data_IF_546568988949
#
_entry.id   IF_546568988949
#
_cell.length_a   1.000
_cell.length_b   1.000
_cell.length_c   1.000
_cell.angle_alpha   90.00
_cell.angle_beta   90.00
_cell.angle_gamma   90.00
#
_symmetry.space_group_name_H-M   'P 1'
#
loop_
_entity.id
_entity.type
_entity.pdbx_description
1 polymer ?
#
# COMPACT_ATOMS: atom_id res chain seq x y z
N UNK A 1 2.25 14.12 6.86
CA UNK A 1 3.40 13.89 5.88
C UNK A 1 3.56 14.43 4.67
N UNK A 2 5.09 13.81 4.03
CA UNK A 2 5.26 14.24 2.74
C UNK A 2 6.03 13.29 2.40
N UNK A 3 5.97 13.23 0.74
CA UNK A 3 6.26 12.54 0.14
C UNK A 3 7.35 13.37 -1.00
N UNK A 4 7.63 12.50 -2.41
CA UNK A 4 8.41 13.26 -3.02
C UNK A 4 7.59 14.83 -4.08
N UNK A 5 6.19 14.58 -3.72
CA UNK A 5 5.55 15.34 -4.89
C UNK A 5 4.30 15.71 -3.84
N UNK A 6 4.43 15.37 -2.88
CA UNK A 6 3.01 16.02 -1.90
C UNK A 6 3.11 16.55 -0.36
N UNK A 7 2.62 16.91 0.08
CA UNK A 7 2.34 17.01 1.46
C UNK A 7 1.09 17.03 2.43
N UNK A 8 0.63 16.26 3.18
CA UNK A 8 -0.27 16.40 3.68
C UNK A 8 -0.53 16.78 5.04
N UNK A 9 -1.02 17.96 5.86
CA UNK A 9 -1.75 18.18 6.33
C UNK A 9 -2.84 17.53 7.43
N UNK A 10 -2.85 17.05 8.70
CA UNK A 10 -3.74 16.83 9.37
C UNK A 10 -3.94 16.91 10.77
N UNK A 11 -5.70 16.88 10.66
CA UNK A 11 -5.87 17.77 11.83
C UNK A 11 -7.13 16.36 12.20
N UNK A 12 -6.99 15.60 13.23
CA UNK A 12 -7.84 14.84 13.69
C UNK A 12 -8.51 14.70 15.13
N UNK A 13 -9.70 14.19 15.43
CA UNK A 13 -9.73 13.72 16.73
C UNK A 13 -10.42 15.36 17.11
N UNK A 14 -11.20 16.10 15.96
CA UNK A 14 -11.68 17.40 16.44
C UNK A 14 -13.51 17.37 16.92
N UNK A 15 -13.29 18.04 18.30
CA UNK A 15 -14.76 17.40 18.65
C UNK A 15 -16.03 19.09 18.27
N UNK A 16 -16.35 17.96 17.44
CA UNK A 16 -17.56 18.94 16.51
C UNK A 16 -18.54 19.75 17.30
N UNK A 17 -18.66 19.38 18.13
CA UNK A 17 -19.84 20.21 19.60
C UNK A 17 -19.00 21.61 19.73
N UNK A 18 -18.18 21.90 19.73
CA UNK A 18 -17.06 22.64 20.03
C UNK A 18 -17.03 23.90 18.85
N UNK A 19 -17.89 24.81 18.60
CA UNK A 19 -17.48 25.53 17.38
C UNK A 19 -16.16 26.33 17.36
N UNK A 20 -15.93 26.76 18.31
CA UNK A 20 -14.62 27.57 18.83
C UNK A 20 -13.20 26.79 18.28
N UNK A 21 -13.31 26.03 18.41
CA UNK A 21 -12.27 24.24 18.33
C UNK A 21 -12.46 24.40 16.78
N UNK A 22 -13.64 23.74 16.61
CA UNK A 22 -14.01 23.89 15.01
C UNK A 22 -13.24 25.04 14.24
N UNK A 23 -13.56 26.49 14.77
CA UNK A 23 -13.03 27.95 13.98
C UNK A 23 -11.39 27.62 13.71
N UNK A 24 -11.20 27.22 15.03
CA UNK A 24 -9.72 27.38 15.17
C UNK A 24 -9.34 26.36 14.35
N UNK A 25 -9.12 25.17 14.07
CA UNK A 25 -8.73 24.43 12.97
C UNK A 25 -8.87 24.55 12.07
N UNK A 26 -9.24 25.70 11.56
CA UNK A 26 -9.68 26.02 9.98
C UNK A 26 -8.86 27.07 10.01
N UNK A 27 -8.93 27.96 11.01
CA UNK A 27 -7.69 28.82 10.93
C UNK A 27 -6.11 28.53 10.91
N UNK A 28 -6.30 27.12 11.74
CA UNK A 28 -4.81 26.59 11.46
C UNK A 28 -4.42 25.80 10.23
N UNK A 29 -5.48 25.69 9.34
CA UNK A 29 -5.57 24.86 7.91
C UNK A 29 -5.29 25.92 6.72
N UNK A 30 -5.78 27.19 7.40
CA UNK A 30 -5.51 28.48 6.69
C UNK A 30 -4.00 28.86 6.44
N UNK A 31 -3.51 29.24 7.68
CA UNK A 31 -2.54 29.59 8.00
C UNK A 31 -1.65 28.50 7.50
N UNK A 32 -1.42 27.46 7.20
CA UNK A 32 -0.72 26.49 6.90
C UNK A 32 -0.59 26.41 5.42
N UNK A 33 -1.33 26.75 4.83
CA UNK A 33 -2.40 26.61 3.46
C UNK A 33 -1.40 27.82 2.62
N UNK A 34 -1.35 29.52 3.52
CA UNK A 34 -0.86 30.61 2.65
C UNK A 34 -0.28 31.37 3.80
N UNK A 35 -0.18 31.11 5.33
CA UNK A 35 -0.07 32.41 6.16
C UNK A 35 1.27 31.95 6.70
N UNK A 36 2.31 30.68 6.71
CA UNK A 36 2.91 30.33 7.59
C UNK A 36 4.13 32.00 7.51
N UNK A 37 4.33 32.02 8.99
CA UNK A 37 5.39 32.51 9.59
C UNK A 37 6.93 31.90 9.77
N UNK A 38 7.89 32.58 8.48
CA UNK A 38 8.93 31.58 8.13
C UNK A 38 10.38 32.67 8.70
N UNK A 39 9.87 32.82 10.02
CA UNK A 39 11.05 33.94 10.84
C UNK A 39 12.37 32.53 10.67
N UNK A 40 13.87 33.25 10.30
CA UNK A 40 14.81 33.24 10.71
C UNK A 40 14.80 31.90 11.79
N UNK A 41 14.41 32.94 13.31
CA UNK A 41 14.57 31.84 14.18
C UNK A 41 14.51 30.83 14.15
N UNK A 42 12.99 30.50 13.93
CA UNK A 42 12.74 29.32 13.94
C UNK A 42 12.42 28.47 12.71
N UNK A 43 12.82 28.78 11.50
CA UNK A 43 14.13 27.80 10.86
C UNK A 43 15.35 27.58 11.17
N UNK A 44 15.99 28.32 11.85
CA UNK A 44 17.11 27.90 12.80
C UNK A 44 16.83 26.69 13.83
N UNK A 45 15.62 27.01 15.00
CA UNK A 45 14.98 25.71 15.81
C UNK A 45 15.13 24.54 14.69
N UNK A 46 14.28 24.99 13.94
CA UNK A 46 13.30 23.48 12.92
C UNK A 46 14.40 22.60 12.34
N UNK A 47 15.70 23.70 12.21
CA UNK A 47 16.94 22.40 11.29
C UNK A 47 17.43 21.76 12.42
N UNK A 48 17.56 22.08 13.74
CA UNK A 48 18.00 20.89 15.05
C UNK A 48 16.71 20.01 14.79
N UNK A 49 15.70 20.47 14.45
CA UNK A 49 15.00 18.77 14.56
C UNK A 49 14.59 17.99 13.87
N UNK A 50 15.05 18.84 12.25
CA UNK A 50 15.50 17.77 10.89
C UNK A 50 16.57 17.03 10.67
N UNK A 51 17.73 17.56 11.53
CA UNK A 51 18.62 16.82 11.81
C UNK A 51 18.47 15.50 12.45
N UNK A 52 17.98 15.62 13.61
CA UNK A 52 17.59 14.54 13.95
C UNK A 52 16.52 13.49 14.00
N UNK A 53 15.83 13.81 13.21
CA UNK A 53 14.62 13.17 12.47
C UNK A 53 15.50 12.72 11.07
N UNK A 54 16.38 12.96 10.63
CA UNK A 54 17.88 12.29 9.41
C UNK A 54 18.36 11.72 9.77
N UNK A 55 18.89 11.71 11.53
CA UNK A 55 19.21 10.75 12.26
C UNK A 55 18.49 9.21 12.58
N UNK A 56 17.28 9.89 12.79
CA UNK A 56 16.48 8.57 13.70
C UNK A 56 16.41 7.71 11.84
N UNK A 57 16.11 8.15 11.06
CA UNK A 57 15.89 7.18 9.84
C UNK A 57 16.93 7.22 9.09
N UNK A 58 18.30 7.71 9.45
CA UNK A 58 19.32 6.89 8.55
C UNK A 58 20.09 4.98 9.17
N UNK A 59 19.30 4.64 8.83
CA UNK A 59 19.15 3.06 9.06
C UNK A 59 19.47 2.43 8.01
N UNK A 60 20.49 1.27 7.99
CA UNK A 60 21.00 0.68 7.06
C UNK A 60 20.21 0.34 5.98
N UNK A 61 19.09 0.27 5.82
CA UNK A 61 18.15 0.09 4.72
C UNK A 61 18.22 1.42 4.32
N UNK A 62 17.51 2.55 4.41
CA UNK A 62 17.61 3.85 4.10
C UNK A 62 18.96 4.32 3.27
N UNK A 63 20.17 4.00 3.73
CA UNK A 63 21.56 3.90 3.03
C UNK A 63 21.54 2.81 1.83
N UNK A 64 20.91 1.80 1.81
CA UNK A 64 21.38 0.91 0.79
C UNK A 64 20.10 1.69 -0.26
N UNK A 65 19.04 2.26 -0.32
CA UNK A 65 17.75 2.73 -0.52
C UNK A 65 18.42 3.77 -1.81
N UNK A 66 18.82 4.55 -0.89
CA UNK A 66 19.55 6.63 -1.22
C UNK A 66 20.58 5.61 -2.39
N UNK A 67 21.81 5.08 -2.41
CA UNK A 67 22.27 4.72 -3.43
C UNK A 67 21.56 3.91 -4.46
N UNK A 68 20.72 3.21 -4.08
CA UNK A 68 19.91 2.08 -5.34
C UNK A 68 19.11 3.45 -6.11
N UNK A 69 18.90 4.57 -5.94
CA UNK A 69 17.85 5.77 -6.44
C UNK A 69 18.66 5.79 -7.81
N UNK A 70 19.97 6.61 -8.06
CA UNK A 70 20.50 6.57 -9.05
C UNK A 70 20.54 5.86 -10.10
N UNK A 71 20.57 4.21 -9.63
CA UNK A 71 20.27 3.31 -10.54
C UNK A 71 19.04 2.34 -11.43
N UNK A 72 18.29 2.82 -10.09
CA UNK A 72 16.78 2.72 -10.31
C UNK A 72 15.76 4.01 -11.20
N UNK A 73 16.68 4.67 -11.28
CA UNK A 73 16.17 6.49 -11.71
C UNK A 73 17.34 6.81 -12.47
N UNK A 74 18.12 6.45 -13.56
CA UNK A 74 19.05 7.00 -14.07
C UNK A 74 18.23 8.47 -15.00
N UNK A 75 19.19 9.24 -15.02
CA UNK A 75 18.63 10.69 -15.53
C UNK A 75 17.52 11.74 -15.00
N UNK A 76 16.74 11.02 -13.87
CA UNK A 76 15.86 11.46 -13.41
C UNK A 76 15.54 11.98 -12.17
N UNK A 77 14.92 12.94 -12.04
CA UNK A 77 15.20 13.36 -10.88
C UNK A 77 15.25 12.87 -9.42
N UNK A 78 13.82 11.90 -9.92
CA UNK A 78 13.89 11.12 -8.78
C UNK A 78 14.91 10.79 -7.71
N UNK A 79 16.09 10.23 -8.30
CA UNK A 79 17.98 9.66 -8.17
C UNK A 79 18.29 10.63 -6.84
N UNK A 80 17.80 11.91 -6.59
CA UNK A 80 18.36 12.95 -6.13
C UNK A 80 16.79 13.80 -5.38
N UNK A 81 15.89 13.41 -5.02
CA UNK A 81 15.00 14.22 -4.17
C UNK A 81 14.09 13.84 -3.16
N UNK A 82 14.85 12.52 -2.23
CA UNK A 82 14.10 11.85 -1.43
C UNK A 82 13.49 13.25 -0.27
N UNK A 83 12.65 13.20 0.51
CA UNK A 83 12.11 14.28 0.98
C UNK A 83 13.04 14.46 2.43
N UNK A 84 13.38 13.99 3.04
CA UNK A 84 14.11 13.93 3.99
C UNK A 84 15.38 15.21 3.59
N UNK A 85 16.12 15.35 2.66
CA UNK A 85 17.65 16.06 1.74
C UNK A 85 18.92 15.51 2.45
N UNK A 86 19.55 16.50 2.43
CA UNK A 86 20.86 15.97 2.66
C UNK A 86 20.89 16.92 4.08
N UNK A 87 22.28 16.27 4.92
CA UNK A 87 22.53 17.12 6.12
C UNK A 87 23.44 18.24 5.37
N UNK A 88 24.23 18.20 4.84
CA UNK A 88 24.84 19.71 4.11
C UNK A 88 23.15 20.58 3.62
N UNK A 89 22.37 20.51 3.11
CA UNK A 89 21.34 21.28 2.55
C UNK A 89 20.85 21.45 4.10
N UNK A 90 20.64 20.93 4.66
CA UNK A 90 19.69 21.31 6.17
C UNK A 90 20.22 22.07 6.77
N UNK A 91 21.73 21.91 6.81
CA UNK A 91 22.48 22.62 7.42
C UNK A 91 22.89 24.50 7.02
N UNK A 92 22.65 24.43 5.44
CA UNK A 92 23.32 25.66 5.01
C UNK A 92 22.63 26.03 4.01
N UNK A 93 21.24 25.70 3.56
CA UNK A 93 20.27 26.22 2.74
C UNK A 93 19.84 28.00 3.45
N UNK A 94 20.00 28.95 2.77
CA UNK A 94 19.22 30.23 2.92
C UNK A 94 18.13 30.12 2.77
N UNK A 95 17.51 31.03 4.52
CA UNK A 95 16.62 31.08 4.97
C UNK A 95 14.66 31.16 3.59
N UNK A 96 15.74 32.26 2.68
CA UNK A 96 15.21 32.70 1.52
C UNK A 96 14.61 31.52 0.25
N UNK A 97 15.25 29.88 0.30
CA UNK A 97 15.10 29.57 -0.29
C UNK A 97 13.89 28.27 -0.12
N UNK A 98 13.41 28.36 1.65
CA UNK A 98 12.12 28.33 2.08
C UNK A 98 11.38 28.82 1.95
N UNK A 99 11.31 29.92 1.37
CA UNK A 99 10.45 30.84 1.61
C UNK A 99 9.55 31.08 -0.10
N UNK A 100 10.80 31.10 -0.87
CA UNK A 100 10.96 30.94 -2.15
C UNK A 100 9.56 29.71 -2.55
N UNK A 101 10.31 28.07 -2.08
CA UNK A 101 9.76 27.41 -2.32
C UNK A 101 7.96 27.68 -1.89
N UNK A 102 7.57 27.51 -0.71
CA UNK A 102 6.39 28.01 0.24
C UNK A 102 5.67 28.74 -0.88
N UNK A 103 6.18 30.01 -0.89
CA UNK A 103 5.56 31.07 -2.40
C UNK A 103 5.44 30.37 -3.45
N UNK A 104 6.69 29.74 -4.04
CA UNK A 104 6.02 28.92 -5.31
C UNK A 104 4.82 27.51 -5.28
N UNK A 105 5.06 26.84 -4.34
CA UNK A 105 4.31 25.96 -4.36
C UNK A 105 2.98 25.54 -3.10
N UNK A 106 3.16 26.71 -2.10
CA UNK A 106 1.64 26.81 -1.60
C UNK A 106 0.95 27.81 -1.90
N UNK A 107 -0.42 27.05 -3.06
CA UNK A 107 -1.20 27.98 -4.06
C UNK A 107 -2.11 27.04 -4.30
N UNK A 108 -3.34 28.26 -4.16
CA UNK A 108 -4.76 27.22 -3.94
C UNK A 108 -4.99 26.59 -5.07
N UNK A 109 -4.78 26.67 -6.30
CA UNK A 109 -4.42 25.43 -7.71
C UNK A 109 -3.77 24.19 -7.21
N UNK A 110 -3.15 23.85 -6.63
CA UNK A 110 -2.47 23.10 -5.96
C UNK A 110 -2.86 22.40 -3.91
N UNK A 111 -4.17 23.08 -3.97
CA UNK A 111 -4.50 22.85 -2.45
C UNK A 111 -5.62 22.10 -2.42
N UNK A 112 -5.94 20.83 -1.88
CA UNK A 112 -7.50 20.28 -1.72
C UNK A 112 -7.69 20.17 -0.12
N UNK A 113 -8.78 20.88 0.53
CA UNK A 113 -9.37 20.49 2.05
C UNK A 113 -10.15 19.97 2.03
N UNK A 114 -9.85 18.38 2.45
CA UNK A 114 -11.00 17.53 2.94
C UNK A 114 -11.48 17.43 4.75
N UNK A 115 -12.87 17.84 4.34
CA UNK A 115 -13.52 17.77 6.02
C UNK A 115 -14.46 17.11 6.29
N UNK A 116 -14.41 15.84 6.91
CA UNK A 116 -15.19 14.62 7.38
C UNK A 116 -15.54 14.78 8.94
N UNK A 117 -16.69 14.54 9.24
CA UNK A 117 -17.03 14.20 10.51
C UNK A 117 -18.78 14.29 10.83
N UNK A 118 -19.14 14.41 11.70
CA UNK A 118 -20.56 15.14 12.24
C UNK A 118 -20.86 16.91 11.84
N UNK A 119 -20.76 17.00 10.75
CA UNK A 119 -20.75 18.67 10.55
C UNK A 119 -22.48 18.56 9.91
N UNK A 120 -22.65 19.57 9.85
CA UNK A 120 -23.49 20.71 8.33
C UNK A 120 -22.74 21.39 7.73
N UNK A 121 -22.62 20.15 6.55
CA UNK A 121 -22.13 20.62 4.79
C UNK A 121 -22.00 22.42 4.80
N UNK A 122 -23.31 22.49 3.93
CA UNK A 122 -23.60 24.13 3.68
C UNK A 122 -22.92 24.87 4.67
N UNK A 123 -23.17 24.92 6.11
CA UNK A 123 -22.51 25.54 6.90
C UNK A 123 -20.74 25.72 6.98
N UNK A 124 -20.28 24.60 6.87
CA UNK A 124 -19.21 24.32 6.40
C UNK A 124 -18.39 24.66 5.58
N UNK A 125 -19.30 24.44 4.46
CA UNK A 125 -18.90 25.10 2.88
C UNK A 125 -18.75 26.88 3.13
N UNK A 126 -19.95 27.86 3.81
CA UNK A 126 -19.51 28.94 3.79
C UNK A 126 -18.73 29.50 4.80
N UNK A 127 -18.22 28.87 5.88
CA UNK A 127 -17.06 29.03 6.83
C UNK A 127 -15.82 29.00 6.01
N UNK A 128 -15.45 27.67 4.90
CA UNK A 128 -14.70 27.35 4.41
C UNK A 128 -14.34 28.83 3.33
N UNK A 129 -15.24 28.86 2.69
CA UNK A 129 -15.53 30.33 1.85
C UNK A 129 -14.88 31.33 2.47
N UNK A 130 -15.85 32.11 3.16
CA UNK A 130 -15.08 33.13 4.58
C UNK A 130 -13.55 32.62 4.94
N UNK A 131 -13.33 31.54 5.65
CA UNK A 131 -11.79 32.00 5.88
C UNK A 131 -10.43 31.73 4.96
N UNK A 132 -10.90 31.23 3.56
CA UNK A 132 -10.20 31.24 2.61
C UNK A 132 -10.16 32.24 1.55
N UNK A 133 -11.08 33.37 1.73
CA UNK A 133 -11.90 34.25 0.90
C UNK A 133 -10.34 34.67 0.64
N UNK A 134 -9.02 35.44 1.30
CA UNK A 134 -8.04 36.56 1.21
C UNK A 134 -6.93 35.49 0.29
N UNK A 135 -7.12 34.10 0.05
CA UNK A 135 -6.25 33.50 -0.06
C UNK A 135 -6.18 33.21 -1.61
N UNK A 136 -4.83 34.11 -2.33
CA UNK A 136 -5.22 34.84 -3.69
C UNK A 136 -4.21 33.44 -4.61
N UNK A 137 -4.79 33.28 -6.08
CA UNK A 137 -3.94 32.19 -6.92
C UNK A 137 -2.82 33.27 -7.69
N UNK A 138 -1.17 32.94 -7.60
CA UNK A 138 -0.23 33.46 -8.21
C UNK A 138 -0.61 33.99 -9.70
N UNK A 139 0.14 35.05 -10.46
CA UNK A 139 0.17 35.78 -11.45
C UNK A 139 0.97 34.71 -12.06
N UNK A 140 0.70 33.83 -13.15
CA UNK A 140 1.55 33.09 -13.79
C UNK A 140 2.45 31.83 -13.08
N UNK A 141 1.34 31.02 -12.38
CA UNK A 141 1.98 30.08 -11.53
C UNK A 141 3.00 29.49 -12.25
N UNK A 142 4.37 29.17 -11.59
CA UNK A 142 5.32 27.64 -12.10
C UNK A 142 4.39 26.38 -12.46
N UNK A 143 4.72 25.90 -13.66
CA UNK A 143 4.30 24.78 -13.89
C UNK A 143 4.70 23.37 -12.97
N UNK A 144 3.62 22.50 -12.97
CA UNK A 144 4.06 21.46 -12.15
C UNK A 144 4.53 20.53 -12.68
N UNK A 145 5.64 19.74 -12.62
CA UNK A 145 6.31 18.61 -13.59
C UNK A 145 6.95 17.43 -12.84
N UNK A 146 6.17 16.42 -13.61
CA UNK A 146 6.43 15.40 -13.10
C UNK A 146 7.77 14.55 -13.94
N UNK A 147 8.49 13.97 -13.06
CA UNK A 147 10.00 13.68 -13.72
C UNK A 147 9.35 12.70 -14.48
N UNK A 148 10.16 11.87 -15.73
CA UNK A 148 10.28 10.89 -16.73
C UNK A 148 10.93 9.90 -15.90
N UNK A 149 10.42 8.53 -16.11
CA UNK A 149 11.66 7.30 -15.65
C UNK A 149 11.62 6.42 -17.02
N UNK A 150 12.87 6.82 -17.45
CA UNK A 150 13.13 5.98 -18.73
C UNK A 150 12.74 4.18 -18.86
N UNK A 151 12.37 3.67 -20.04
CA UNK A 151 12.67 2.42 -20.07
C UNK A 151 13.72 2.21 -20.15
N UNK A 152 14.33 0.62 -20.02
CA UNK A 152 15.42 -0.03 -19.78
C UNK A 152 15.41 -1.35 -20.52
N UNK A 153 16.33 -1.92 -21.17
CA UNK A 153 16.56 -2.84 -22.52
C UNK A 153 17.29 -4.00 -21.46
N UNK A 154 17.94 -3.61 -21.03
CA UNK A 154 19.03 -4.31 -19.87
C UNK A 154 18.14 -3.95 -19.03
N UNK A 155 18.24 -5.11 -17.94
CA UNK A 155 17.95 -5.27 -16.56
C UNK A 155 18.98 -4.11 -15.84
N UNK A 156 18.48 -3.26 -15.02
CA UNK A 156 18.80 -2.47 -13.89
C UNK A 156 19.35 -2.90 -12.81
N UNK A 157 20.57 -3.38 -12.44
CA UNK A 157 20.53 -4.32 -10.94
C UNK A 157 21.34 -3.33 -9.85
N UNK A 158 20.48 -2.82 -8.54
CA UNK A 158 21.68 -2.44 -7.44
C UNK A 158 22.40 -3.69 -6.64
N UNK A 159 22.90 -3.99 -6.08
CA UNK A 159 23.54 -4.87 -4.85
C UNK A 159 23.73 -3.61 -3.66
N UNK A 160 23.33 -3.70 -2.93
CA UNK A 160 23.76 -3.02 -1.45
C UNK A 160 24.26 -3.72 -0.01
N UNK A 161 24.62 -3.49 0.28
CA UNK A 161 25.09 -4.40 1.66
C UNK A 161 25.39 -2.95 3.03
N UNK A 162 24.67 -3.36 4.49
CA UNK A 162 24.85 -2.75 5.14
C UNK A 162 25.02 -3.39 6.72
N UNK A 163 25.69 -2.68 7.67
CA UNK A 163 25.78 -3.46 8.92
C UNK A 163 24.73 -3.62 9.46
N UNK A 164 23.63 -3.03 9.43
CA UNK A 164 22.68 -3.06 10.57
C UNK A 164 21.61 -3.82 9.53
N UNK A 165 21.76 -4.13 8.36
CA UNK A 165 21.10 -5.19 7.77
C UNK A 165 21.26 -6.58 8.31
N UNK A 166 20.15 -7.39 8.95
CA UNK A 166 20.44 -8.73 9.27
C UNK A 166 19.89 -9.83 8.24
N UNK A 167 18.55 -9.10 7.76
CA UNK A 167 18.05 -10.53 6.57
C UNK A 167 18.12 -9.54 5.27
N UNK A 168 18.65 -10.73 3.95
CA UNK A 168 18.55 -10.40 2.89
C UNK A 168 16.92 -10.62 2.30
N UNK A 169 17.31 -9.36 1.66
CA UNK A 169 16.16 -9.06 0.91
C UNK A 169 16.49 -8.85 -0.56
N UNK A 170 15.29 -8.77 -1.42
CA UNK A 170 15.33 -9.57 -2.92
C UNK A 170 13.91 -9.03 -3.43
N UNK A 171 13.98 -8.02 -4.41
CA UNK A 171 13.25 -7.03 -5.01
C UNK A 171 13.30 -7.09 -6.24
N UNK A 172 12.58 -7.94 -7.14
CA UNK A 172 12.42 -7.64 -8.71
C UNK A 172 11.24 -6.74 -8.91
N UNK A 173 11.31 -5.72 -9.72
CA UNK A 173 10.53 -5.12 -10.71
C UNK A 173 10.11 -5.20 -11.95
N UNK A 174 8.93 -4.99 -12.85
CA UNK A 174 8.83 -5.09 -14.22
C UNK A 174 8.02 -3.63 -14.56
N UNK A 175 8.78 -2.71 -14.70
CA UNK A 175 7.98 -1.68 -14.85
C UNK A 175 6.94 -1.30 -16.06
N UNK A 176 5.93 -0.34 -15.92
CA UNK A 176 5.08 -0.71 -17.38
C UNK A 176 4.50 1.28 -17.05
N UNK A 177 4.17 1.68 -18.19
CA UNK A 177 3.29 2.45 -18.39
C UNK A 177 2.24 3.13 -16.88
N UNK A 178 2.43 4.60 -15.60
CA UNK A 178 1.47 4.53 -15.37
C UNK A 178 0.05 4.87 -15.72
N UNK A 179 -1.20 4.22 -15.45
CA UNK A 179 -2.95 4.46 -15.79
C UNK A 179 -2.76 5.88 -16.15
N UNK A 180 -3.25 5.94 -17.70
CA UNK A 180 -3.70 7.55 -18.03
C UNK A 180 -4.62 7.96 -16.85
N UNK A 181 -4.35 9.43 -16.19
CA UNK A 181 -5.23 9.69 -15.20
C UNK A 181 -6.91 10.13 -15.34
N UNK A 182 -7.12 10.38 -17.58
CA UNK A 182 -8.24 10.79 -17.82
C UNK A 182 -9.26 9.51 -17.66
N UNK A 183 -8.35 8.10 -17.76
CA UNK A 183 -8.87 6.92 -18.11
C UNK A 183 -9.58 6.05 -16.49
N UNK A 184 -9.19 7.29 -15.27
CA UNK A 184 -9.22 6.22 -13.56
C UNK A 184 -10.68 6.21 -13.64
N UNK A 185 -11.22 7.34 -13.84
CA UNK A 185 -13.22 7.44 -13.63
C UNK A 185 -13.78 6.54 -14.93
N UNK A 186 -13.45 5.28 -15.07
CA UNK A 186 -14.35 4.54 -16.09
C UNK A 186 -14.61 2.59 -15.46
N UNK A 187 -15.55 2.67 -15.79
CA UNK A 187 -15.06 0.47 -15.75
C UNK A 187 -14.52 0.07 -16.11
N UNK A 188 -13.80 0.66 -16.96
CA UNK A 188 -12.51 -0.09 -17.28
C UNK A 188 -11.25 -0.25 -16.65
N UNK A 189 -10.98 0.81 -15.99
CA UNK A 189 -10.23 1.04 -15.28
C UNK A 189 -10.05 -0.04 -13.85
N UNK A 190 -11.59 0.02 -13.55
CA UNK A 190 -12.19 -1.10 -12.02
C UNK A 190 -11.74 -2.24 -12.77
N UNK A 191 -11.97 -3.08 -13.82
CA UNK A 191 -11.80 -4.00 -14.30
C UNK A 191 -10.15 -4.45 -14.57
N UNK A 192 -9.61 -3.39 -15.06
CA UNK A 192 -8.11 -3.82 -14.95
C UNK A 192 -7.49 -3.57 -13.78
N UNK A 193 -7.57 -2.99 -12.63
CA UNK A 193 -7.66 -3.01 -11.07
C UNK A 193 -7.88 -4.44 -10.41
N UNK A 194 -9.44 -4.28 -10.56
CA UNK A 194 -9.68 -6.10 -10.36
C UNK A 194 -8.58 -7.23 -11.10
N UNK A 195 -8.66 -7.03 -12.30
CA UNK A 195 -8.16 -8.08 -12.95
C UNK A 195 -6.69 -8.40 -12.18
N UNK A 196 -5.80 -6.99 -11.71
CA UNK A 196 -4.29 -7.28 -11.50
C UNK A 196 -4.56 -7.52 -10.03
N UNK A 197 -5.63 -7.05 -9.52
CA UNK A 197 -5.67 -7.56 -7.96
C UNK A 197 -5.89 -9.12 -7.67
N UNK A 198 -6.13 -10.06 -8.66
CA UNK A 198 -6.62 -11.70 -8.60
C UNK A 198 -5.56 -12.18 -8.90
N UNK A 199 -4.63 -11.63 -10.20
CA UNK A 199 -3.64 -12.81 -10.22
C UNK A 199 -2.69 -11.73 -9.18
N UNK A 200 -2.37 -10.48 -8.49
CA UNK A 200 -1.55 -10.74 -7.20
C UNK A 200 -1.81 -12.08 -6.35
N UNK A 201 -2.74 -11.69 -5.69
CA UNK A 201 -3.74 -12.55 -4.61
C UNK A 201 -3.37 -14.23 -5.16
N UNK A 202 -3.77 -14.58 -6.42
CA UNK A 202 -3.37 -15.92 -6.56
C UNK A 202 -2.15 -16.25 -6.51
N UNK A 203 -0.76 -15.17 -7.16
CA UNK A 203 0.27 -15.28 -6.78
C UNK A 203 0.79 -15.45 -5.63
N UNK A 204 -0.01 -14.64 -4.67
CA UNK A 204 0.89 -14.32 -3.47
C UNK A 204 0.41 -15.43 -2.48
N UNK A 205 -0.68 -16.16 -2.69
CA UNK A 205 -0.96 -18.05 -2.45
C UNK A 205 -0.33 -18.83 -2.75
N UNK A 206 0.43 -18.77 -3.88
CA UNK A 206 1.43 -19.53 -4.34
C UNK A 206 2.96 -19.43 -3.34
N UNK A 207 2.77 -18.39 -3.74
CA UNK A 207 3.75 -17.93 -2.55
C UNK A 207 4.03 -18.47 -0.95
N UNK A 208 2.89 -18.23 -0.60
CA UNK A 208 2.58 -18.68 1.19
C UNK A 208 2.45 -20.04 0.86
N UNK A 209 2.39 -20.84 0.03
CA UNK A 209 2.12 -21.83 0.29
C UNK A 209 3.88 -22.87 0.18
N UNK A 210 4.32 -22.23 -0.47
CA UNK A 210 6.13 -22.76 -0.73
C UNK A 210 6.19 -22.37 0.92
N UNK A 211 5.97 -20.95 1.13
CA UNK A 211 6.42 -20.78 2.28
C UNK A 211 6.25 -21.83 3.43
N UNK A 212 5.12 -22.71 3.35
CA UNK A 212 5.00 -23.38 4.49
C UNK A 212 5.40 -24.94 4.56
N UNK A 213 6.15 -24.87 3.62
CA UNK A 213 7.28 -26.41 3.03
C UNK A 213 7.90 -26.34 4.24
N UNK A 214 8.13 -28.14 4.73
CA UNK A 214 9.40 -28.14 5.61
C UNK A 214 10.63 -27.26 5.73
N UNK A 215 10.95 -26.76 4.55
CA UNK A 215 12.58 -26.35 4.42
C UNK A 215 11.80 -25.54 2.92
N UNK A 216 11.41 -23.98 3.54
CA UNK A 216 10.85 -23.12 2.22
C UNK A 216 12.36 -22.42 1.86
N UNK A 217 12.78 -21.95 0.77
CA UNK A 217 13.58 -21.72 -0.07
C UNK A 217 13.68 -19.46 0.73
N UNK A 218 12.57 -19.31 1.20
CA UNK A 218 12.80 -17.78 1.50
C UNK A 218 11.72 -17.84 2.94
N UNK A 219 11.88 -17.01 3.68
CA UNK A 219 11.27 -16.82 5.16
C UNK A 219 10.25 -15.66 4.90
N UNK A 220 9.90 -15.33 3.84
CA UNK A 220 8.88 -14.42 3.78
C UNK A 220 9.24 -13.83 1.92
N UNK A 221 7.96 -14.29 1.25
CA UNK A 221 7.72 -13.42 -0.38
C UNK A 221 6.26 -12.73 -0.62
N UNK A 222 6.58 -11.76 -1.25
CA UNK A 222 4.81 -11.33 -1.96
C UNK A 222 5.38 -10.84 -2.93
N UNK A 223 4.20 -10.27 -4.08
CA UNK A 223 3.76 -10.06 -4.83
C UNK A 223 2.87 -8.33 -4.81
N UNK A 224 3.20 -7.52 -5.98
CA UNK A 224 2.48 -6.32 -5.91
C UNK A 224 2.32 -5.78 -6.88
N UNK A 225 1.51 -4.83 -7.00
CA UNK A 225 1.24 -4.01 -8.41
C UNK A 225 0.99 -2.38 -7.44
N UNK A 226 2.00 -1.51 -8.41
CA UNK A 226 1.81 0.26 -8.14
C UNK A 226 2.83 0.97 -8.07
N UNK A 227 2.69 2.12 -8.32
CA UNK A 227 3.43 2.79 -8.41
C UNK A 227 5.18 2.24 -8.63
N UNK A 228 6.11 2.31 -8.90
CA UNK A 228 7.28 1.99 -9.31
C UNK A 228 8.04 3.09 -8.26
N UNK A 229 7.80 2.57 -6.76
CA UNK A 229 8.37 3.11 -5.67
C UNK A 229 7.88 4.56 -5.34
N UNK A 230 8.33 6.03 -5.82
CA UNK A 230 7.82 7.35 -5.71
C UNK A 230 7.90 7.71 -6.95
N UNK A 231 8.20 7.14 -8.05
CA UNK A 231 7.60 7.66 -9.60
C UNK A 231 6.05 7.55 -9.76
N UNK A 232 5.22 8.94 -9.81
CA UNK A 232 4.46 8.99 -10.47
C UNK A 232 3.88 8.68 -12.12
N UNK A 233 5.24 8.51 -12.96
CA UNK A 233 5.07 8.65 -14.14
C UNK A 233 5.30 6.72 -14.99
N UNK A 234 5.64 6.05 -13.97
CA UNK A 234 5.71 4.54 -13.93
C UNK A 234 4.97 3.57 -12.75
N UNK A 235 4.77 2.56 -12.92
CA UNK A 235 3.89 1.82 -12.61
C UNK A 235 5.03 0.37 -12.42
N UNK A 236 4.78 -0.43 -11.18
CA UNK A 236 5.63 -1.92 -11.61
C UNK A 236 4.94 -2.91 -11.07
N UNK A 237 4.93 -3.73 -11.66
CA UNK A 237 4.68 -5.40 -10.84
C UNK A 237 6.06 -5.94 -9.84
N UNK A 238 5.88 -6.47 -9.08
CA UNK A 238 7.11 -6.74 -7.74
C UNK A 238 6.78 -7.45 -7.59
N UNK A 239 8.02 -8.78 -7.17
CA UNK A 239 7.95 -9.61 -6.20
C UNK A 239 9.26 -9.75 -5.54
N UNK A 240 8.72 -9.80 -4.40
CA UNK A 240 9.71 -9.63 -2.61
C UNK A 240 10.03 -10.70 -2.62
N UNK A 241 11.62 -11.07 -1.96
CA UNK A 241 11.70 -12.15 -1.11
C UNK A 241 12.38 -11.67 0.21
N UNK A 242 12.61 -12.07 1.45
CA UNK A 242 13.47 -11.97 2.36
C UNK A 242 13.84 -13.86 2.44
N UNK A 243 15.07 -13.97 2.61
CA UNK A 243 16.10 -15.20 2.45
C UNK A 243 16.74 -15.58 3.38
N UNK A 244 17.40 -16.60 4.21
CA UNK A 244 18.18 -17.11 4.81
C UNK A 244 19.69 -16.46 4.56
N UNK A 245 20.66 -16.44 5.18
CA UNK A 245 22.14 -15.49 4.46
C UNK A 245 22.97 -16.60 3.51
N UNK A 246 22.44 -17.87 3.21
CA UNK A 246 22.74 -19.09 3.19
C UNK A 246 21.93 -19.22 1.41
N UNK A 247 20.81 -18.43 1.58
CA UNK A 247 19.83 -18.92 0.64
C UNK A 247 19.35 -17.69 -0.63
N UNK A 248 19.99 -16.94 -0.51
CA UNK A 248 19.70 -15.75 -1.34
C UNK A 248 19.72 -16.07 -2.99
N UNK A 249 20.26 -17.04 -3.64
CA UNK A 249 20.00 -17.17 -4.49
C UNK A 249 19.12 -18.50 -5.21
N UNK A 250 18.69 -19.49 -4.15
CA UNK A 250 17.46 -20.40 -4.13
C UNK A 250 16.24 -19.72 -4.29
N UNK A 251 16.54 -18.66 -3.13
CA UNK A 251 14.88 -17.33 -3.24
C UNK A 251 14.92 -17.13 -4.35
N UNK A 252 15.81 -16.06 -4.93
CA UNK A 252 15.60 -15.65 -5.95
C UNK A 252 15.59 -16.33 -7.58
N UNK A 253 15.52 -17.41 -7.39
CA UNK A 253 15.37 -18.23 -8.39
C UNK A 253 14.05 -19.04 -8.34
N UNK A 254 13.64 -19.20 -6.94
CA UNK A 254 12.13 -19.67 -6.63
C UNK A 254 11.01 -18.65 -7.01
N UNK A 255 11.34 -17.28 -6.73
CA UNK A 255 10.20 -16.37 -6.63
C UNK A 255 10.40 -16.00 -8.26
N UNK A 256 11.16 -16.47 -9.18
CA UNK A 256 11.39 -15.75 -10.65
C UNK A 256 10.74 -16.67 -11.14
N UNK A 257 10.98 -18.67 -10.84
CA UNK A 257 10.15 -19.52 -11.36
C UNK A 257 8.61 -19.54 -10.85
N UNK A 258 8.25 -19.11 -9.78
CA UNK A 258 6.36 -18.82 -9.77
C UNK A 258 6.18 -17.53 -10.66
N UNK A 259 6.70 -16.93 -10.75
CA UNK A 259 6.62 -15.49 -11.61
C UNK A 259 6.35 -16.05 -13.28
N UNK A 260 7.60 -16.49 -13.58
CA UNK A 260 7.19 -17.19 -14.80
C UNK A 260 6.23 -18.04 -15.01
N UNK A 261 5.80 -19.17 -14.09
CA UNK A 261 4.84 -19.95 -14.10
C UNK A 261 3.80 -19.35 -14.27
N UNK A 262 3.70 -18.43 -13.36
CA UNK A 262 2.26 -17.37 -13.67
C UNK A 262 2.02 -16.79 -15.01
N UNK A 263 2.95 -16.24 -15.39
CA UNK A 263 3.39 -15.64 -17.16
C UNK A 263 3.06 -16.84 -18.19
N UNK A 264 3.58 -17.79 -18.02
CA UNK A 264 3.38 -18.73 -18.73
C UNK A 264 2.16 -19.55 -19.18
N UNK A 265 1.75 -20.16 -17.87
CA UNK A 265 0.65 -21.18 -17.49
C UNK A 265 -0.45 -20.43 -17.09
N UNK A 266 -0.30 -18.78 -16.26
CA UNK A 266 -1.32 -18.66 -15.81
C UNK A 266 -2.00 -19.49 -14.51
N UNK A 267 -3.39 -18.83 -13.98
CA UNK A 267 -3.76 -18.97 -12.92
C UNK A 267 -5.00 -20.18 -13.71
N UNK A 268 -5.38 -21.11 -12.50
CA UNK A 268 -6.47 -22.47 -12.99
C UNK A 268 -7.98 -21.81 -12.21
N UNK A 269 -8.73 -22.07 -12.55
CA UNK A 269 -10.59 -21.21 -12.46
C UNK A 269 -10.71 -21.59 -10.66
N UNK A 270 -9.90 -22.78 -10.34
CA UNK A 270 -9.94 -22.62 -9.16
C UNK A 270 -9.37 -22.02 -7.75
N UNK A 271 -8.10 -21.59 -8.27
CA UNK A 271 -7.43 -20.54 -7.63
C UNK A 271 -8.12 -19.51 -7.56
N UNK A 272 -8.99 -19.22 -9.23
CA UNK A 272 -9.69 -17.71 -9.00
C UNK A 272 -10.96 -17.88 -8.49
N UNK A 273 -11.77 -19.00 -8.15
CA UNK A 273 -12.81 -18.82 -7.74
C UNK A 273 -12.78 -18.54 -6.18
N UNK A 274 -11.81 -19.32 -5.78
CA UNK A 274 -11.10 -18.56 -4.26
C UNK A 274 -11.21 -17.29 -4.15
N UNK A 275 -9.69 -16.48 -4.94
CA UNK A 275 -9.88 -15.51 -5.44
C UNK A 275 -10.53 -14.17 -4.96
N UNK A 276 -11.95 -14.51 -5.84
CA UNK A 276 -13.07 -13.92 -6.62
C UNK A 276 -13.96 -13.72 -5.32
N UNK A 277 -14.20 -15.05 -4.88
CA UNK A 277 -15.13 -14.94 -3.63
C UNK A 277 -14.94 -14.54 -1.90
N UNK A 278 -13.68 -14.25 -1.65
CA UNK A 278 -12.81 -13.98 -0.74
C UNK A 278 -12.84 -12.07 -1.10
N UNK A 279 -12.60 -12.10 -2.33
CA UNK A 279 -12.90 -10.48 -3.06
C UNK A 279 -14.37 -9.66 -2.37
N UNK A 280 -15.31 -10.94 -3.16
CA UNK A 280 -16.64 -10.19 -3.31
C UNK A 280 -17.18 -10.29 -1.64
N UNK A 281 -16.62 -10.91 -0.88
CA UNK A 281 -17.03 -11.22 0.10
C UNK A 281 -16.24 -9.83 1.11
N UNK A 282 -15.31 -9.66 0.65
CA UNK A 282 -14.62 -8.06 1.23
C UNK A 282 -15.28 -6.51 1.10
N UNK A 283 -16.01 -6.92 -0.30
CA UNK A 283 -16.47 -5.83 -0.89
C UNK A 283 -18.10 -5.89 0.04
N UNK A 284 -18.77 -6.94 0.26
CA UNK A 284 -19.97 -6.83 1.21
C UNK A 284 -19.64 -6.65 2.33
N UNK A 285 -18.53 -6.86 2.76
CA UNK A 285 -18.18 -6.92 4.05
C UNK A 285 -18.21 -5.29 4.85
N UNK A 286 -17.32 -4.37 3.79
CA UNK A 286 -17.47 -2.45 3.97
C UNK A 286 -18.44 -2.24 3.37
N UNK A 287 -19.41 -2.78 2.70
CA UNK A 287 -21.02 -2.11 2.23
C UNK A 287 -21.87 -2.51 3.88
N UNK A 288 -21.90 -3.57 4.23
CA UNK A 288 -22.42 -3.65 5.45
C UNK A 288 -22.03 -3.20 6.73
N UNK A 289 -20.78 -2.56 6.53
CA UNK A 289 -20.12 -1.87 8.12
C UNK A 289 -19.94 -0.46 7.26
N UNK A 290 -20.39 0.35 6.06
CA UNK A 290 -20.25 1.50 5.41
C UNK A 290 -20.79 2.66 6.63
N UNK A 291 -22.57 2.40 7.54
CA UNK A 291 -22.89 3.33 8.73
C UNK A 291 -21.43 3.16 9.62
N UNK A 292 -20.88 2.49 10.13
CA UNK A 292 -19.76 2.44 11.24
C UNK A 292 -18.36 2.58 10.49
N UNK A 293 -17.81 3.02 9.37
CA UNK A 293 -16.75 3.57 8.68
C UNK A 293 -16.02 4.47 9.43
N UNK A 294 -15.01 4.91 9.75
CA UNK A 294 -14.45 6.17 10.51
C UNK A 294 -14.12 6.51 9.87
N UNK A 295 -14.03 7.95 10.37
CA UNK A 295 -13.82 8.98 9.47
C UNK A 295 -12.28 9.35 8.37
N UNK A 296 -11.60 8.59 8.70
CA UNK A 296 -9.82 8.70 8.70
C UNK A 296 -10.31 7.75 6.89
N UNK A 297 -11.34 6.75 7.08
CA UNK A 297 -11.40 5.92 5.50
C UNK A 297 -11.58 7.10 4.49
N UNK A 298 -12.66 8.00 4.91
CA UNK A 298 -13.58 8.64 3.55
C UNK A 298 -12.17 9.72 3.53
N UNK A 299 -11.71 10.09 4.73
CA UNK A 299 -10.39 11.22 4.37
C UNK A 299 -9.79 10.95 3.34
N UNK A 300 -9.16 9.90 3.74
CA UNK A 300 -8.30 9.12 2.65
C UNK A 300 -8.66 8.85 1.61
N UNK A 301 -9.79 8.26 1.49
CA UNK A 301 -10.10 8.20 -0.57
C UNK A 301 -10.56 10.06 -0.68
N UNK A 302 -10.54 10.42 -0.25
CA UNK A 302 -10.76 11.96 -0.89
C UNK A 302 -9.40 12.19 -1.21
N UNK A 303 -8.90 11.92 -0.38
CA UNK A 303 -7.13 12.89 -0.40
C UNK A 303 -6.65 11.96 -1.54
N UNK A 304 -6.87 10.71 -1.89
CA UNK A 304 -6.18 9.64 -2.58
C UNK A 304 -7.06 10.41 -4.29
N UNK A 305 -8.24 10.97 -4.17
CA UNK A 305 -8.93 11.47 -5.54
C UNK A 305 -7.82 12.74 -5.88
N UNK A 306 -7.83 13.63 -4.77
CA UNK A 306 -7.35 15.06 -5.08
C UNK A 306 -5.93 14.29 -5.81
N UNK A 307 -5.46 13.63 -5.04
CA UNK A 307 -3.85 13.69 -5.41
C UNK A 307 -3.80 12.95 -6.64
N UNK A 308 -3.95 11.91 -6.96
CA UNK A 308 -3.79 10.79 -7.98
C UNK A 308 -4.89 10.34 -8.54
N UNK A 309 -6.30 11.05 -8.83
CA UNK A 309 -7.44 10.99 -9.23
C UNK A 309 -8.09 9.74 -9.18
N UNK A 310 -7.74 8.89 -8.28
CA UNK A 310 -8.48 7.53 -7.86
C UNK A 310 -10.16 7.66 -8.16
N UNK A 311 -10.70 7.26 -8.50
CA UNK A 311 -12.01 7.13 -8.52
C UNK A 311 -12.85 6.68 -7.03
N UNK A 312 -13.84 7.83 -6.77
CA UNK A 312 -14.35 7.27 -5.70
C UNK A 312 -16.09 7.42 -5.78
N UNK A 313 -16.46 6.49 -6.39
CA UNK A 313 -18.11 5.81 -6.45
C UNK A 313 -18.69 5.52 -5.50
N UNK A 314 -18.10 5.89 -4.10
CA UNK A 314 -18.81 5.13 -2.72
C UNK A 314 -19.26 3.90 -2.70
N UNK A 315 -19.35 3.32 -1.32
CA UNK A 315 -19.28 1.54 -1.15
C UNK A 315 -20.37 1.48 -1.77
N UNK A 316 -22.02 2.00 -1.99
CA UNK A 316 -23.03 1.15 -2.72
C UNK A 316 -22.74 1.24 -4.24
N UNK A 317 -22.20 1.98 -4.88
CA UNK A 317 -21.71 2.13 -6.18
C UNK A 317 -21.06 0.68 -6.25
N UNK A 318 -19.70 0.53 -5.82
CA UNK A 318 -18.65 -0.25 -6.14
C UNK A 318 -19.72 -1.51 -5.81
N UNK A 319 -20.35 -1.53 -4.83
CA UNK A 319 -20.92 -2.82 -4.34
C UNK A 319 -21.26 -3.73 -5.19
N UNK A 320 -22.68 -2.75 -5.60
CA UNK A 320 -23.21 -3.06 -7.16
C UNK A 320 -22.66 -3.59 -8.61
N UNK A 321 -21.73 -2.74 -9.08
CA UNK A 321 -20.92 -2.55 -9.69
C UNK A 321 -19.50 -4.23 -9.30
N UNK A 322 -19.02 -4.35 -9.00
CA UNK A 322 -18.35 -5.49 -8.40
C UNK A 322 -19.30 -7.11 -8.58
N UNK A 323 -20.06 -6.81 -7.96
CA UNK A 323 -21.03 -8.17 -8.02
C UNK A 323 -21.49 -8.02 -9.35
N UNK A 324 -21.66 -7.65 -10.49
CA UNK A 324 -22.12 -7.47 -11.62
C UNK A 324 -20.88 -7.66 -12.73
N UNK A 325 -19.27 -7.35 -12.34
CA UNK A 325 -18.43 -7.38 -13.44
C UNK A 325 -17.77 -8.16 -12.97
N UNK A 326 -17.47 -8.72 -11.87
CA UNK A 326 -16.38 -9.82 -11.28
C UNK A 326 -16.41 -11.31 -11.67
N UNK A 327 -18.38 -11.44 -11.65
CA UNK A 327 -18.72 -12.76 -12.43
C UNK A 327 -18.35 -12.80 -13.77
N UNK A 328 -18.27 -11.80 -14.34
CA UNK A 328 -17.93 -11.96 -16.08
C UNK A 328 -16.58 -11.90 -16.56
N UNK A 329 -15.92 -11.66 -15.55
CA UNK A 329 -14.24 -11.74 -16.15
C UNK A 329 -13.74 -13.10 -15.92
N UNK A 330 -13.04 -13.96 -16.93
CA UNK A 330 -12.21 -15.16 -16.97
C UNK A 330 -11.58 -14.88 -16.42
N UNK A 331 -10.78 -16.03 -15.53
CA UNK A 331 -9.30 -16.13 -15.40
C UNK A 331 -8.90 -15.51 -16.78
N UNK A 332 -8.75 -16.35 -17.59
CA UNK A 332 -8.37 -16.18 -18.92
C UNK A 332 -7.56 -14.62 -19.19
N UNK A 333 -8.38 -13.97 -19.24
CA UNK A 333 -8.44 -12.31 -18.97
C UNK A 333 -7.27 -12.06 -17.90
N UNK A 334 -7.35 -12.53 -16.88
CA UNK A 334 -6.62 -12.09 -15.76
C UNK A 334 -5.38 -12.37 -16.05
N UNK A 335 -4.93 -13.75 -16.62
CA UNK A 335 -3.98 -14.38 -16.96
C UNK A 335 -3.38 -13.52 -18.16
N UNK A 336 -3.77 -12.80 -18.92
CA UNK A 336 -3.35 -11.74 -20.05
C UNK A 336 -2.50 -10.67 -19.47
N UNK A 337 -3.10 -10.63 -18.17
CA UNK A 337 -3.15 -8.85 -17.66
C UNK A 337 -1.91 -9.47 -17.12
N UNK A 338 -1.80 -10.45 -16.46
CA UNK A 338 -0.39 -10.67 -15.84
C UNK A 338 0.54 -10.96 -16.60
N UNK A 339 0.55 -11.92 -18.37
CA UNK A 339 1.45 -11.70 -19.06
C UNK A 339 2.01 -10.12 -19.46
N UNK A 340 1.20 -9.22 -19.36
CA UNK A 340 1.41 -7.96 -19.86
C UNK A 340 2.57 -7.11 -18.85
N UNK A 341 2.23 -7.33 -17.47
CA UNK A 341 2.81 -6.72 -16.32
C UNK A 341 4.73 -7.64 -16.29
N UNK A 342 4.51 -9.08 -16.47
CA UNK A 342 5.65 -9.45 -16.43
C UNK A 342 6.69 -9.37 -17.68
N UNK A 343 7.01 -8.42 -18.42
CA UNK A 343 8.20 -8.34 -19.10
C UNK A 343 9.13 -8.24 -18.97
N UNK A 344 10.04 -8.74 -20.18
CA UNK A 344 11.24 -9.46 -20.64
C UNK A 344 12.43 -7.93 -20.62
N UNK A 345 12.10 -6.77 -20.69
CA UNK A 345 12.29 -5.42 -20.68
C UNK A 345 11.91 -4.66 -19.29
N UNK A 346 12.75 -3.43 -19.29
CA UNK A 346 11.92 -2.61 -17.45
C UNK A 346 11.98 -3.42 -16.31
N UNK A 347 12.96 -4.41 -15.90
CA UNK A 347 13.52 -4.71 -15.37
C UNK A 347 14.37 -4.21 -14.40
N UNK A 348 13.85 -4.31 -12.88
CA UNK A 348 14.44 -3.61 -12.06
C UNK A 348 15.12 -4.38 -10.84
N UNK A 349 16.22 -4.83 -10.06
CA UNK A 349 16.40 -5.73 -9.14
C UNK A 349 17.26 -4.94 -8.24
N UNK A 350 16.60 -4.92 -6.96
CA UNK A 350 17.34 -4.71 -5.66
C UNK A 350 17.75 -5.52 -4.89
N UNK A 351 18.85 -5.94 -4.56
CA UNK A 351 19.39 -7.01 -3.83
C UNK A 351 20.20 -6.13 -2.48
N UNK A 352 19.47 -6.22 -1.28
CA UNK A 352 19.99 -5.75 -0.14
C UNK A 352 20.35 -6.94 1.23
N UNK A 353 21.72 -6.25 1.76
CA UNK A 353 21.33 -7.80 3.34
C UNK A 353 22.76 -7.15 3.61
N UNK A 354 23.36 -8.13 4.41
CA UNK A 354 23.86 -7.67 5.65
C UNK A 354 25.30 -7.73 5.19
N UNK A 355 26.01 -6.69 5.58
CA UNK A 355 27.72 -6.39 5.28
C UNK A 355 27.99 -7.20 6.36
N UNK A 356 28.73 -8.56 6.34
CA UNK A 356 29.17 -9.78 7.14
C UNK A 356 29.81 -10.47 6.24
N UNK A 357 31.62 -10.95 6.75
CA UNK A 357 32.35 -12.00 6.48
C UNK A 357 31.36 -13.22 6.34
N UNK A 358 31.86 -13.65 4.91
CA UNK A 358 31.66 -15.21 4.84
C UNK A 358 30.42 -14.91 3.70
N UNK A 359 29.49 -13.93 3.51
CA UNK A 359 28.47 -13.94 3.23
C UNK A 359 28.32 -13.76 1.74
N UNK A 360 27.84 -14.63 0.81
CA UNK A 360 28.12 -14.28 -0.80
C UNK A 360 26.54 -14.05 -1.51
N UNK A 361 27.17 -12.85 -2.39
CA UNK A 361 26.14 -12.49 -3.27
C UNK A 361 26.37 -12.76 -4.02
N UNK A 362 25.44 -13.19 -5.38
CA UNK A 362 25.59 -13.22 -6.85
C UNK A 362 25.98 -11.74 -7.11
N UNK A 363 26.58 -12.09 -8.66
CA UNK A 363 27.14 -10.74 -9.17
C UNK A 363 26.19 -10.35 -10.13
N UNK A 364 26.11 -9.04 -10.29
CA UNK A 364 25.18 -8.27 -11.46
C UNK A 364 24.88 -9.42 -12.51
N UNK A 365 26.01 -9.56 -12.64
CA UNK A 365 26.30 -11.06 -14.44
C UNK A 365 25.31 -11.71 -14.21
N UNK A 366 25.51 -12.13 -12.95
CA UNK A 366 24.65 -13.65 -12.40
C UNK A 366 23.19 -13.32 -12.37
N UNK A 367 22.93 -12.22 -12.30
CA UNK A 367 21.71 -11.54 -11.69
C UNK A 367 20.83 -11.51 -13.11
N UNK A 368 21.50 -11.08 -14.19
CA UNK A 368 21.21 -10.19 -15.57
C UNK A 368 20.63 -11.94 -16.16
N UNK A 369 22.38 -12.36 -15.80
CA UNK A 369 21.88 -14.27 -16.63
C UNK A 369 20.90 -15.06 -16.65
N UNK A 370 20.52 -14.91 -14.80
CA UNK A 370 19.38 -15.71 -14.07
C UNK A 370 17.68 -15.07 -14.78
N UNK A 371 18.04 -13.91 -15.00
CA UNK A 371 16.70 -13.04 -15.79
C UNK A 371 16.22 -13.40 -17.04
N UNK A 372 18.04 -13.58 -17.79
CA UNK A 372 17.57 -14.47 -19.57
C UNK A 372 17.11 -15.69 -19.32
N UNK A 373 17.85 -15.85 -18.34
CA UNK A 373 17.13 -17.61 -18.45
C UNK A 373 15.58 -17.95 -18.18
N UNK A 374 14.93 -17.20 -17.17
CA UNK A 374 13.78 -17.16 -16.73
C UNK A 374 12.96 -17.23 -18.01
N UNK A 375 13.01 -17.38 -19.00
CA UNK A 375 11.68 -18.04 -20.03
C UNK A 375 12.38 -19.22 -20.44
N UNK A 376 13.25 -19.89 -20.15
CA UNK A 376 13.90 -21.36 -20.40
C UNK A 376 13.79 -21.71 -19.48
N UNK A 377 13.09 -21.53 -18.07
CA UNK A 377 13.16 -22.41 -16.84
C UNK A 377 12.22 -24.02 -17.19
N UNK A 378 12.56 -25.24 -17.04
CA UNK A 378 11.79 -26.37 -17.13
C UNK A 378 11.05 -26.45 -15.93
N UNK A 379 9.60 -25.56 -16.10
CA UNK A 379 8.69 -25.53 -15.12
C UNK A 379 7.03 -26.35 -16.24
N UNK A 380 7.00 -26.94 -14.77
CA UNK A 380 4.97 -26.99 -15.14
C UNK A 380 4.38 -26.46 -15.00
N UNK A 381 3.14 -26.60 -15.21
CA UNK A 381 1.88 -25.58 -14.74
C UNK A 381 1.69 -26.15 -13.58
N UNK A 382 1.01 -24.96 -12.52
CA UNK A 382 0.79 -24.70 -11.47
C UNK A 382 -0.66 -26.80 -11.08
N UNK A 383 -0.11 -26.98 -10.34
CA UNK A 383 -1.52 -28.10 -9.47
C UNK A 383 -2.42 -28.24 -8.54
N UNK A 384 -3.46 -27.45 -8.44
CA UNK A 384 -4.03 -26.80 -7.45
C UNK A 384 -4.77 -28.15 -6.65
N UNK A 385 -4.02 -28.40 -5.67
CA UNK A 385 -4.48 -29.35 -4.82
C UNK A 385 -6.01 -29.47 -3.92
N UNK A 386 -6.83 -29.05 -4.91
CA UNK A 386 -8.62 -28.89 -4.26
C UNK A 386 -9.25 -30.29 -3.48
N UNK A 387 -9.07 -30.42 -2.27
CA UNK A 387 -10.03 -31.35 -2.03
C UNK A 387 -11.55 -30.87 -2.00
N UNK A 388 -12.34 -31.63 -3.24
CA UNK A 388 -13.79 -31.53 -2.61
C UNK A 388 -14.72 -32.37 -1.33
N UNK A 389 -13.62 -32.82 -0.50
CA UNK A 389 -14.08 -33.36 0.37
C UNK A 389 -14.51 -32.88 1.30
N UNK A 390 -15.81 -32.71 1.96
CA UNK A 390 -16.23 -31.92 3.01
C UNK A 390 -15.56 -31.87 4.39
N UNK A 391 -15.14 -30.67 5.04
CA UNK A 391 -13.93 -30.58 6.11
C UNK A 391 -14.44 -31.11 7.24
N UNK A 392 -15.68 -31.72 6.86
CA UNK A 392 -16.01 -32.68 7.95
C UNK A 392 -17.23 -33.97 7.68
N UNK A 393 -16.06 -34.99 7.85
CA UNK A 393 -16.81 -36.45 7.45
C UNK A 393 -18.91 -36.29 7.53
N UNK A 394 -19.14 -35.94 9.08
CA UNK A 394 -20.22 -35.93 9.39
C UNK A 394 -20.60 -34.23 10.28
N UNK A 395 -21.69 -33.67 9.85
CA UNK A 395 -22.22 -32.80 10.58
C UNK A 395 -22.58 -32.91 11.62
N UNK A 396 -21.48 -32.16 12.79
CA UNK A 396 -21.19 -32.19 14.11
C UNK A 396 -23.05 -31.66 14.86
N UNK A 397 -23.70 -33.18 15.26
CA UNK A 397 -25.09 -32.87 16.33
C UNK A 397 -24.88 -31.73 17.23
N UNK A 398 -25.62 -30.97 17.13
CA UNK A 398 -25.19 -29.89 17.91
C UNK A 398 -25.81 -30.56 19.34
N UNK A 399 -25.25 -29.65 20.68
CA UNK A 399 -25.12 -29.83 21.91
C UNK A 399 -26.36 -29.22 22.25
N UNK A 400 -27.02 -29.65 23.44
CA UNK A 400 -28.10 -28.80 24.42
C UNK A 400 -27.78 -28.02 25.15
N UNK A 401 -28.26 -27.40 25.78
CA UNK A 401 -28.07 -26.55 26.98
C UNK A 401 -28.83 -27.80 28.35
N UNK A 402 -27.98 -27.94 28.87
CA UNK A 402 -27.90 -28.56 30.16
C UNK A 402 -27.94 -28.05 31.69
N UNK A 403 -27.29 -26.43 31.40
CA UNK A 403 -27.36 -25.88 32.08
C UNK A 403 -27.76 -24.46 32.16
N UNK A 404 -28.31 -23.27 32.55
CA UNK A 404 -28.24 -22.22 32.38
C UNK A 404 -28.23 -20.98 33.87
N UNK A 405 -27.46 -20.17 34.17
CA UNK A 405 -26.93 -19.27 35.22
C UNK A 405 -27.19 -18.06 34.75
N UNK A 406 -27.86 -17.08 35.11
CA UNK A 406 -27.82 -15.80 34.78
C UNK A 406 -26.89 -14.70 35.64
N UNK A 407 -26.19 -13.99 35.35
CA UNK A 407 -25.50 -13.01 36.19
C UNK A 407 -24.41 -13.14 37.24
N UNK A 408 -23.47 -13.12 36.66
CA UNK A 408 -22.44 -12.14 37.47
C UNK A 408 -22.01 -11.13 37.63
N UNK A 409 -20.84 -10.53 38.28
CA UNK A 409 -20.69 -9.38 38.77
C UNK A 409 -20.21 -8.05 37.33
N UNK A 410 -20.14 -9.63 36.03
CA UNK A 410 -20.18 -8.56 34.42
C UNK A 410 -21.50 -8.37 33.59
N UNK A 411 -22.41 -9.17 34.71
CA UNK A 411 -23.79 -9.48 33.86
C UNK A 411 -23.53 -10.25 32.46
N UNK A 412 -23.04 -11.39 32.64
CA UNK A 412 -22.92 -12.40 31.73
C UNK A 412 -23.91 -13.73 32.01
N UNK A 413 -24.60 -14.02 31.12
CA UNK A 413 -25.12 -15.82 31.16
C UNK A 413 -24.33 -16.86 30.87
N UNK A 414 -23.96 -17.34 32.11
CA UNK A 414 -23.52 -18.70 31.82
C UNK A 414 -24.38 -20.00 31.29
N UNK A 415 -23.75 -20.78 30.13
CA UNK A 415 -24.77 -22.15 30.00
C UNK A 415 -23.38 -22.89 29.90
N UNK A 416 -24.20 -24.26 30.34
CA UNK A 416 -22.83 -25.71 29.63
C UNK A 416 -23.77 -26.47 29.09
N UNK A 417 -23.26 -26.48 27.94
CA UNK A 417 -23.47 -27.67 26.71
C UNK A 417 -23.68 -28.75 27.54
N UNK A 418 -24.54 -29.98 26.82
CA UNK A 418 -24.41 -31.42 27.01
C UNK A 418 -23.02 -32.04 26.76
N UNK A 419 -21.93 -30.84 25.95
CA UNK A 419 -20.98 -32.16 26.06
C UNK A 419 -19.62 -31.50 26.75
N UNK A 420 -20.10 -30.39 27.73
CA UNK A 420 -19.73 -30.35 28.97
C UNK A 420 -19.12 -28.83 28.62
N UNK A 421 -18.88 -27.88 27.36
CA UNK A 421 -18.48 -26.73 27.22
C UNK A 421 -19.65 -25.83 27.33
N UNK A 422 -18.63 -24.59 28.15
CA UNK A 422 -19.00 -23.75 28.69
C UNK A 422 -19.06 -22.73 27.85
N UNK A 423 -20.17 -22.11 27.44
CA UNK A 423 -20.30 -20.57 26.93
C UNK A 423 -20.93 -19.60 28.12
N UNK A 424 -20.22 -18.73 27.72
CA UNK A 424 -20.86 -17.04 28.48
C UNK A 424 -20.47 -16.24 27.53
N UNK A 425 -22.29 -15.48 27.95
CA UNK A 425 -23.12 -14.72 26.49
C UNK A 425 -22.92 -13.27 27.50
N UNK A 426 -22.73 -12.13 26.97
CA UNK A 426 -23.45 -10.76 27.64
C UNK A 426 -23.54 -10.04 25.94
N UNK A 427 -24.83 -9.78 26.42
CA UNK A 427 -25.63 -8.68 25.19
C UNK A 427 -25.03 -7.14 25.74
N UNK A 428 -24.47 -6.99 24.82
CA UNK A 428 -23.76 -5.20 24.92
C UNK A 428 -24.63 -4.36 23.28
N UNK A 429 -25.13 -3.18 24.01
CA UNK A 429 -25.26 -2.02 23.07
C UNK A 429 -24.25 -1.12 22.82
N UNK A 430 -23.30 -1.26 23.02
CA UNK A 430 -21.48 -0.72 22.36
C UNK A 430 -21.46 -0.78 20.76
N UNK A 431 -22.15 -1.92 20.17
CA UNK A 431 -21.83 -1.94 18.27
C UNK A 431 -22.91 -3.19 18.01
N UNK A 432 -24.11 -2.07 17.37
CA UNK A 432 -24.98 -2.91 16.64
C UNK A 432 -24.46 -4.73 15.96
N UNK A 433 -24.64 -5.93 15.42
CA UNK A 433 -23.91 -6.70 14.79
C UNK A 433 -22.80 -7.65 14.95
N UNK A 434 -22.53 -7.29 16.54
CA UNK A 434 -20.55 -7.82 16.35
C UNK A 434 -20.98 -8.93 17.54
N UNK A 435 -20.41 -9.99 17.13
CA UNK A 435 -19.73 -11.19 18.36
C UNK A 435 -18.22 -11.61 18.44
N UNK A 436 -18.36 -11.09 19.22
CA UNK A 436 -16.51 -11.34 19.85
C UNK A 436 -16.44 -12.94 20.18
N UNK A 437 -15.96 -13.78 19.91
CA UNK A 437 -15.03 -15.05 20.10
C UNK A 437 -13.69 -15.05 20.73
N UNK A 438 -13.63 -15.54 21.94
CA UNK A 438 -12.04 -15.66 22.45
C UNK A 438 -11.82 -17.36 21.36
N UNK A 439 -10.23 -16.98 20.26
CA UNK A 439 -9.85 -18.37 20.22
C UNK A 439 -9.94 -19.25 21.18
N UNK A 440 -10.05 -20.82 21.29
CA UNK A 440 -9.44 -21.30 22.30
C UNK A 440 -8.12 -21.97 22.03
N UNK A 441 -7.76 -21.92 23.06
CA UNK A 441 -5.90 -22.34 23.22
C UNK A 441 -5.97 -23.53 22.93
#
# INVERSE_FOLDING_TARGET
YTSIDKTVYRISNVPTDNVSVVDSCLLILHDWSSAINLADKEIDKERGVIREEWRSRNSGMQRIMTNALPVMYPDSKYADCMPIGSLDVINNFPYQDIRDYYAKWYRPDLQGIMIVGDINVDEMEAKLKKVFADVKAPVNPAERIYYPVADNQEPQIFIGTDKEIETPSISFFFKSEAFPDSLKNTINYYGIQYMISMGVTMLNSRLAEIRQQANPPFTGASAGYGDFFVAKTKSAFGVDASSKIDGIELAMKTILEETERARRFGFTETEYDRARANYLQRVESAYNEREKMKNDTYVNEYISNFLDNEPMPGIEYEYAMMNQLAPNIPVAAINQVMQQLITDNNQVVLLAGPEKEGVKYPTKEEIAALLKQMKSFDLKPYEDKVSNEPLLKEEPKGGKIVSEKAGDIYGTTKLVLSNGVKVYIKTTDYKACLLYTSPSP
#
